data_IF_665858089520
#
_entry.id   IF_665858089520
#
_cell.length_a   1.000
_cell.length_b   1.000
_cell.length_c   1.000
_cell.angle_alpha   90.00
_cell.angle_beta   90.00
_cell.angle_gamma   90.00
#
_symmetry.space_group_name_H-M   'P 1'
#
loop_
_entity.id
_entity.type
_entity.pdbx_description
1 polymer ?
#
# COMPACT_ATOMS: atom_id res chain seq x y z
N UNK A 1 -40.84 54.50 8.16
CA UNK A 1 -39.02 53.70 8.49
C UNK A 1 -40.08 51.96 8.61
N UNK A 2 -40.30 51.88 7.23
CA UNK A 2 -40.67 50.51 6.85
C UNK A 2 -39.71 50.20 5.64
N UNK A 3 -38.67 50.11 5.83
CA UNK A 3 -37.51 49.86 4.59
C UNK A 3 -36.53 48.93 5.09
N UNK A 4 -35.86 48.93 6.32
CA UNK A 4 -34.82 47.82 6.67
C UNK A 4 -34.80 46.47 7.02
N UNK A 5 -36.29 46.18 6.96
CA UNK A 5 -36.31 44.90 7.56
C UNK A 5 -36.16 43.41 6.06
N UNK A 6 -35.79 44.39 4.71
CA UNK A 6 -35.64 43.62 3.82
C UNK A 6 -34.81 42.33 3.49
N UNK A 7 -33.40 42.82 4.27
CA UNK A 7 -32.22 42.43 4.11
C UNK A 7 -31.95 41.01 5.15
N UNK A 8 -32.47 41.09 5.98
CA UNK A 8 -32.98 39.73 6.77
C UNK A 8 -33.43 38.09 6.32
N UNK A 9 -33.99 38.53 5.19
CA UNK A 9 -34.98 37.55 4.37
C UNK A 9 -33.86 36.95 3.98
N UNK A 10 -32.56 37.50 2.98
CA UNK A 10 -31.67 36.23 2.14
C UNK A 10 -31.02 35.37 2.84
N UNK A 11 -30.72 35.88 4.33
CA UNK A 11 -29.86 34.44 5.32
C UNK A 11 -31.34 33.47 4.95
N UNK A 12 -32.32 33.45 4.94
CA UNK A 12 -32.74 32.34 5.06
C UNK A 12 -33.27 31.60 4.35
N UNK A 13 -33.09 32.44 3.10
CA UNK A 13 -33.02 31.43 1.66
C UNK A 13 -31.70 30.51 2.01
N UNK A 14 -30.71 31.20 2.60
CA UNK A 14 -29.42 30.39 2.37
C UNK A 14 -29.77 28.85 3.26
N UNK A 15 -30.57 28.96 4.36
CA UNK A 15 -30.71 27.94 5.17
C UNK A 15 -31.71 26.65 4.34
N UNK A 16 -32.62 27.13 3.57
CA UNK A 16 -33.07 26.57 2.76
C UNK A 16 -32.86 25.62 1.89
N UNK A 17 -31.80 26.49 0.80
CA UNK A 17 -30.83 25.89 -0.23
C UNK A 17 -29.95 24.46 0.88
N UNK A 18 -29.48 24.70 2.29
CA UNK A 18 -28.72 23.85 2.55
C UNK A 18 -29.76 22.27 3.40
N UNK A 19 -31.50 22.73 3.26
CA UNK A 19 -31.94 21.38 3.52
C UNK A 19 -32.31 20.81 2.53
N UNK A 20 -32.05 21.36 0.83
CA UNK A 20 -31.57 19.83 -0.03
C UNK A 20 -30.57 19.04 0.03
N UNK A 21 -29.65 19.57 0.89
CA UNK A 21 -29.04 18.54 1.13
C UNK A 21 -28.96 17.02 1.72
N UNK A 22 -30.64 16.63 2.55
CA UNK A 22 -31.14 16.13 3.45
C UNK A 22 -31.84 14.78 2.99
N UNK A 23 -31.89 14.87 1.31
CA UNK A 23 -32.95 13.72 0.61
C UNK A 23 -32.18 12.81 -0.66
N UNK A 24 -30.64 12.72 -0.74
CA UNK A 24 -30.69 12.19 -1.82
C UNK A 24 -29.78 10.52 -1.01
N UNK A 25 -29.71 10.28 0.43
CA UNK A 25 -29.97 9.48 1.00
C UNK A 25 -31.03 8.53 1.39
N UNK A 26 -31.76 8.30 0.62
CA UNK A 26 -33.01 7.43 0.23
C UNK A 26 -32.40 5.70 -0.36
N UNK A 27 -32.21 4.63 0.33
CA UNK A 27 -32.62 3.59 0.10
C UNK A 27 -32.10 3.07 -1.10
N UNK A 28 -31.42 1.97 -1.32
CA UNK A 28 -31.35 0.34 -1.70
C UNK A 28 -30.69 -0.60 -1.28
N UNK A 29 -31.41 -1.66 -0.03
CA UNK A 29 -31.54 -2.59 -0.30
C UNK A 29 -30.33 -3.72 0.37
N UNK A 30 -30.60 -4.15 1.68
CA UNK A 30 -31.27 -5.90 1.69
C UNK A 30 -30.24 -6.29 0.78
N UNK A 31 -29.23 -7.15 1.20
CA UNK A 31 -29.11 -8.55 1.10
C UNK A 31 -27.99 -9.13 2.64
N UNK A 32 -28.82 -9.92 2.92
CA UNK A 32 -28.30 -11.35 3.94
C UNK A 32 -27.15 -11.83 3.07
N UNK A 33 -26.02 -12.02 2.91
CA UNK A 33 -24.94 -12.94 2.72
C UNK A 33 -24.32 -13.67 3.68
N UNK A 34 -24.61 -14.50 4.38
CA UNK A 34 -24.05 -15.66 4.85
C UNK A 34 -23.51 -16.76 4.00
N UNK A 35 -22.39 -16.23 3.36
CA UNK A 35 -21.64 -17.17 2.51
C UNK A 35 -20.36 -17.16 2.64
N UNK A 36 -19.95 -17.20 4.06
CA UNK A 36 -18.74 -17.77 4.02
C UNK A 36 -18.37 -19.39 3.90
N UNK A 37 -18.90 -20.48 3.23
CA UNK A 37 -18.90 -21.27 3.50
C UNK A 37 -17.19 -21.59 2.51
N UNK A 38 -16.51 -22.62 3.42
CA UNK A 38 -15.18 -23.06 2.92
C UNK A 38 -14.90 -23.34 1.47
N UNK A 39 -14.21 -22.49 0.37
CA UNK A 39 -13.47 -23.93 -0.01
C UNK A 39 -12.55 -23.06 -1.09
N UNK A 40 -11.27 -23.41 -1.34
CA UNK A 40 -10.44 -23.04 -2.17
C UNK A 40 -8.99 -22.19 -1.81
N UNK A 41 -8.33 -21.88 -1.48
CA UNK A 41 -7.18 -21.54 -1.59
C UNK A 41 -6.55 -21.44 -3.14
N UNK A 42 -7.59 -21.07 -3.82
CA UNK A 42 -7.63 -20.74 -4.94
C UNK A 42 -6.93 -19.39 -4.90
N UNK A 43 -5.44 -19.51 -4.65
CA UNK A 43 -4.59 -17.91 -4.44
C UNK A 43 -4.05 -17.99 -6.24
N UNK A 44 -4.74 -17.01 -6.79
CA UNK A 44 -3.95 -17.07 -8.48
C UNK A 44 -2.79 -17.55 -8.29
N UNK A 45 -2.09 -18.36 -8.71
CA UNK A 45 -0.84 -18.56 -9.35
C UNK A 45 -0.51 -17.11 -10.00
N UNK A 46 -0.05 -16.37 -9.49
CA UNK A 46 -0.09 -15.13 -10.14
C UNK A 46 0.35 -15.41 -11.54
N UNK A 47 -0.74 -14.65 -12.86
CA UNK A 47 -0.25 -14.33 -14.21
C UNK A 47 1.10 -13.60 -13.72
N UNK A 48 1.81 -13.78 -14.21
CA UNK A 48 3.48 -13.60 -13.76
C UNK A 48 3.60 -12.13 -14.66
N UNK A 49 3.47 -11.13 -13.70
CA UNK A 49 3.40 -9.61 -14.25
C UNK A 49 4.73 -8.91 -13.98
N UNK A 50 5.73 -9.10 -14.85
CA UNK A 50 6.97 -8.75 -14.51
C UNK A 50 7.77 -8.25 -13.51
N UNK A 51 8.21 -8.67 -12.54
CA UNK A 51 8.38 -7.99 -11.22
C UNK A 51 9.56 -7.11 -11.30
N UNK A 52 9.00 -5.59 -11.30
CA UNK A 52 10.11 -4.63 -11.80
C UNK A 52 10.78 -4.40 -10.42
N UNK A 53 12.26 -4.29 -10.47
CA UNK A 53 12.81 -3.87 -9.16
C UNK A 53 13.09 -2.57 -8.84
N UNK A 54 12.49 -1.75 -9.08
CA UNK A 54 12.64 -0.30 -8.64
C UNK A 54 11.33 0.02 -8.30
N UNK A 55 10.53 -0.82 -9.05
CA UNK A 55 8.66 -0.55 -8.53
C UNK A 55 8.45 -1.49 -7.11
N UNK A 56 8.48 -3.00 -7.60
CA UNK A 56 7.78 -3.93 -6.38
C UNK A 56 9.35 -4.29 -5.16
N UNK A 57 10.56 -4.22 -5.39
CA UNK A 57 11.87 -5.24 -4.35
C UNK A 57 11.99 -3.74 -4.04
N UNK A 58 12.66 -2.51 -4.32
CA UNK A 58 13.26 -1.51 -3.73
C UNK A 58 12.74 -0.90 -2.59
N UNK A 59 11.57 -0.69 -2.76
CA UNK A 59 10.59 0.08 -1.93
C UNK A 59 10.45 -0.53 -0.54
N UNK A 60 10.70 -2.27 -0.75
CA UNK A 60 10.06 -3.09 0.49
C UNK A 60 11.65 -2.84 1.25
N UNK A 61 12.57 -2.97 0.27
CA UNK A 61 14.01 -3.18 1.15
C UNK A 61 14.36 -1.58 1.59
N UNK A 62 13.79 -1.02 1.00
CA UNK A 62 14.27 0.76 1.47
C UNK A 62 13.67 0.72 2.83
N UNK A 63 12.41 0.21 3.13
CA UNK A 63 11.99 0.50 4.28
C UNK A 63 11.93 -0.72 5.51
N UNK A 64 12.80 -1.73 5.21
CA UNK A 64 12.76 -2.65 6.51
C UNK A 64 14.32 -2.88 6.43
N UNK A 65 15.06 -2.40 5.36
CA UNK A 65 16.38 -3.20 5.17
C UNK A 65 17.50 -2.25 5.60
N UNK A 66 17.51 -1.22 4.80
CA UNK A 66 18.38 0.17 4.56
C UNK A 66 19.29 0.50 5.60
N UNK A 67 18.03 0.83 6.89
CA UNK A 67 18.55 1.12 8.16
C UNK A 67 19.87 1.04 8.80
N UNK A 68 20.20 -0.84 8.30
CA UNK A 68 21.42 -1.41 9.13
C UNK A 68 22.14 -1.70 7.52
N UNK A 69 21.32 -2.32 6.39
CA UNK A 69 22.08 -2.71 5.51
C UNK A 69 22.00 -1.72 3.76
N UNK A 70 22.73 -0.54 4.09
CA UNK A 70 22.31 0.69 3.29
C UNK A 70 23.47 1.57 2.92
N UNK A 71 23.60 2.63 2.85
CA UNK A 71 24.55 3.56 2.40
C UNK A 71 25.55 4.00 3.44
N UNK A 72 24.50 4.38 4.63
CA UNK A 72 25.22 4.83 5.67
C UNK A 72 25.34 3.70 6.89
N UNK A 73 24.84 2.18 7.00
CA UNK A 73 25.46 1.45 8.04
C UNK A 73 24.92 0.50 6.99
N UNK A 74 26.41 -0.83 7.28
CA UNK A 74 26.72 -1.97 6.20
C UNK A 74 26.61 -2.92 7.20
N UNK A 75 25.61 -3.38 8.08
CA UNK A 75 26.25 -4.24 8.70
C UNK A 75 26.11 -5.98 8.53
N UNK A 76 27.35 -6.24 8.59
CA UNK A 76 28.40 -7.84 8.20
C UNK A 76 28.41 -7.55 6.25
N UNK A 77 29.17 -6.29 6.26
CA UNK A 77 29.48 -6.04 4.64
C UNK A 77 28.69 -5.70 4.09
N UNK A 78 27.05 -5.86 4.37
CA UNK A 78 25.70 -6.46 3.22
C UNK A 78 25.24 -4.98 2.99
N UNK A 79 24.74 -4.75 1.56
CA UNK A 79 24.22 -3.74 1.04
C UNK A 79 22.72 -3.80 0.34
N UNK A 80 22.23 -3.21 0.49
CA UNK A 80 20.64 -4.00 -0.23
C UNK A 80 20.36 -2.32 -1.17
N UNK A 81 20.80 -1.54 -0.98
CA UNK A 81 20.45 -0.22 -1.22
C UNK A 81 20.95 0.00 -3.18
N UNK A 82 21.34 -1.23 -3.96
CA UNK A 82 21.32 -0.60 -5.54
C UNK A 82 21.55 -1.94 -5.93
N UNK A 83 21.16 -2.38 -6.79
CA UNK A 83 21.12 -4.00 -7.51
C UNK A 83 22.65 -4.65 -7.03
N UNK A 84 23.85 -3.82 -8.16
CA UNK A 84 25.21 -4.67 -8.01
C UNK A 84 25.49 -4.53 -6.76
N UNK A 85 25.47 -3.86 -5.59
CA UNK A 85 25.72 -3.92 -4.11
C UNK A 85 25.13 -5.65 -3.78
N UNK A 86 23.76 -5.73 -4.17
CA UNK A 86 23.28 -7.03 -3.54
C UNK A 86 23.88 -8.09 -4.15
N UNK A 87 23.99 -7.60 -5.61
CA UNK A 87 25.01 -8.95 -6.24
C UNK A 87 26.39 -9.52 -5.61
N UNK A 88 26.81 -8.31 -5.06
CA UNK A 88 28.46 -8.05 -4.52
C UNK A 88 27.96 -9.09 -3.26
N UNK A 89 27.22 -9.47 -2.31
CA UNK A 89 27.50 -10.03 -1.56
C UNK A 89 27.51 -8.64 -0.09
N UNK A 90 27.72 -9.65 1.26
CA UNK A 90 28.37 -9.46 2.17
C UNK A 90 29.16 -10.28 2.77
N UNK A 91 30.16 -9.64 4.12
CA UNK A 91 31.34 -10.70 4.74
C UNK A 91 30.76 -12.08 4.70
N UNK A 92 29.22 -12.93 4.65
CA UNK A 92 29.06 -13.77 4.72
C UNK A 92 29.05 -14.79 3.01
N UNK A 93 29.87 -13.63 1.71
CA UNK A 93 29.31 -14.29 0.67
C UNK A 93 28.38 -13.64 -0.08
N UNK A 94 28.04 -14.51 -0.81
CA UNK A 94 26.81 -14.04 -2.09
C UNK A 94 25.58 -14.03 -0.85
N UNK A 95 24.76 -13.29 -1.08
CA UNK A 95 23.38 -13.45 -0.11
C UNK A 95 21.74 -13.36 -1.19
N UNK A 96 22.04 -13.75 -2.50
CA UNK A 96 21.21 -13.80 -3.77
C UNK A 96 21.75 -15.05 -4.86
N UNK A 97 20.73 -15.90 -5.09
CA UNK A 97 21.33 -17.12 -6.06
C UNK A 97 20.09 -16.76 -7.33
N UNK A 98 20.54 -15.96 -8.30
CA UNK A 98 19.66 -15.43 -9.43
C UNK A 98 18.85 -17.14 -10.12
N UNK A 99 17.79 -16.80 -9.76
CA UNK A 99 16.87 -18.30 -10.23
C UNK A 99 16.03 -19.17 -9.28
N UNK A 100 16.98 -18.94 -8.13
CA UNK A 100 17.11 -20.04 -7.04
C UNK A 100 16.22 -19.32 -5.73
N UNK A 101 14.60 -18.49 -5.29
CA UNK A 101 14.78 -18.12 -4.30
C UNK A 101 15.09 -19.17 -2.90
N UNK A 102 15.01 -20.27 -2.84
CA UNK A 102 15.17 -21.23 -1.79
C UNK A 102 16.46 -21.22 -1.60
N UNK A 103 17.39 -21.36 -2.18
CA UNK A 103 18.96 -21.46 -2.06
C UNK A 103 19.57 -20.21 -1.68
N UNK A 104 18.64 -18.97 -1.87
CA UNK A 104 19.14 -17.35 -1.45
C UNK A 104 19.34 -17.32 -0.09
N UNK A 105 20.43 -17.13 0.25
CA UNK A 105 20.57 -16.71 1.91
C UNK A 105 20.19 -15.42 2.68
N UNK A 106 19.56 -14.70 1.76
CA UNK A 106 18.89 -13.27 1.70
C UNK A 106 16.87 -13.91 2.46
N UNK A 107 16.17 -14.56 1.24
CA UNK A 107 15.63 -16.03 1.85
C UNK A 107 15.07 -16.44 2.96
N UNK A 108 16.42 -17.62 3.66
CA UNK A 108 16.29 -18.30 4.41
C UNK A 108 16.80 -17.50 6.16
N UNK A 109 16.90 -15.78 5.70
CA UNK A 109 17.33 -15.09 6.97
C UNK A 109 15.53 -14.08 6.73
N UNK A 110 14.43 -14.33 6.11
CA UNK A 110 13.40 -13.28 6.17
C UNK A 110 12.14 -13.93 6.00
N UNK A 111 12.11 -15.54 5.83
CA UNK A 111 11.01 -16.33 5.41
C UNK A 111 10.77 -17.29 7.23
#
# INVERSE_FOLDING_TARGET
MLRAQLVQTSKLHFAIVLCFIMTAVSRCAADENSQQTASANSSPASASADVDYLRDIKPVLRERCFACHGAIKQAGGLRLDGATAISTGGDSGPVIEAGDAADSVLMQRVS
#
